data_IF_317551434160
#
_entry.id   IF_317551434160
#
_cell.length_a   1.000
_cell.length_b   1.000
_cell.length_c   1.000
_cell.angle_alpha   90.00
_cell.angle_beta   90.00
_cell.angle_gamma   90.00
#
_symmetry.space_group_name_H-M   'P 1'
#
loop_
_entity.id
_entity.type
_entity.pdbx_description
1 polymer ?
#
# COMPACT_ATOMS: atom_id res chain seq x y z
N UNK A 1 -19.37 4.02 -4.40
CA UNK A 1 -19.76 3.10 -5.76
C UNK A 1 -18.29 1.70 -5.52
N UNK A 2 -18.42 0.86 -5.36
CA UNK A 2 -17.66 -0.36 -4.93
C UNK A 2 -16.89 -0.82 -6.34
N UNK A 3 -15.67 -0.78 -6.56
CA UNK A 3 -14.88 -1.34 -7.68
C UNK A 3 -15.69 -2.92 -8.31
N UNK A 4 -16.51 -2.29 -9.65
CA UNK A 4 -16.78 -3.46 -10.51
C UNK A 4 -15.49 -4.41 -10.71
N UNK A 5 -16.22 -5.73 -10.66
CA UNK A 5 -14.72 -6.90 -11.42
C UNK A 5 -14.69 -6.86 -12.69
N UNK A 6 -15.45 -6.37 -13.72
CA UNK A 6 -15.20 -5.90 -14.77
C UNK A 6 -14.17 -4.82 -14.87
N UNK A 7 -14.35 -3.25 -14.14
CA UNK A 7 -13.70 -2.70 -14.51
C UNK A 7 -12.06 -2.97 -13.93
N UNK A 8 -12.10 -3.96 -12.79
CA UNK A 8 -10.83 -3.98 -12.27
C UNK A 8 -10.31 -4.74 -13.12
N UNK A 9 -10.77 -5.91 -13.97
CA UNK A 9 -10.25 -6.88 -15.11
C UNK A 9 -9.73 -6.46 -16.31
N UNK A 10 -10.47 -4.92 -16.23
CA UNK A 10 -9.75 -4.36 -17.37
C UNK A 10 -8.74 -3.25 -17.41
N UNK A 11 -8.62 -3.07 -16.01
CA UNK A 11 -7.82 -2.10 -15.08
C UNK A 11 -6.27 -2.93 -15.32
N UNK A 12 -6.42 -4.00 -14.96
CA UNK A 12 -5.32 -4.76 -14.76
C UNK A 12 -4.61 -5.25 -15.88
N UNK A 13 -4.83 -5.00 -17.35
CA UNK A 13 -4.33 -4.81 -19.07
C UNK A 13 -3.84 -3.64 -19.21
N UNK A 14 -4.68 -2.22 -18.41
CA UNK A 14 -3.79 -0.97 -18.93
C UNK A 14 -2.63 -0.17 -18.33
N UNK A 15 -1.92 -0.32 -18.96
CA UNK A 15 -0.45 0.40 -18.54
C UNK A 15 -0.61 1.66 -17.24
N UNK A 16 0.22 1.92 -16.53
CA UNK A 16 0.32 2.83 -15.71
C UNK A 16 0.09 4.34 -16.67
N UNK A 17 1.30 4.04 -17.59
CA UNK A 17 1.66 5.50 -18.08
C UNK A 17 0.48 6.14 -19.18
N UNK A 18 -0.33 5.00 -19.85
CA UNK A 18 -1.99 4.96 -20.50
C UNK A 18 -3.08 5.65 -19.62
N UNK A 19 -2.79 5.20 -18.32
CA UNK A 19 -4.08 5.76 -17.06
C UNK A 19 -3.52 6.58 -16.83
N UNK A 20 -2.30 7.11 -16.65
CA UNK A 20 -1.69 9.01 -16.43
C UNK A 20 -2.00 9.68 -16.85
N UNK A 21 -1.88 9.27 -18.45
CA UNK A 21 -2.73 10.32 -20.04
C UNK A 21 -4.16 10.20 -20.03
N UNK A 22 -4.80 9.56 -19.10
CA UNK A 22 -6.30 9.49 -19.63
C UNK A 22 -6.64 10.32 -18.54
N UNK A 23 -6.04 10.48 -17.41
CA UNK A 23 -6.43 11.49 -16.39
C UNK A 23 -5.83 12.40 -16.57
N UNK A 24 -4.89 12.68 -17.06
CA UNK A 24 -4.42 14.21 -17.18
C UNK A 24 -5.36 14.77 -18.40
N UNK A 25 -5.90 14.07 -19.40
CA UNK A 25 -6.66 14.40 -20.38
C UNK A 25 -8.06 15.05 -20.38
N UNK A 26 -8.30 14.26 -18.54
CA UNK A 26 -9.82 14.98 -17.69
C UNK A 26 -9.35 15.91 -16.74
N UNK A 27 -8.07 16.44 -16.39
CA UNK A 27 -7.38 17.50 -16.03
C UNK A 27 -6.81 16.85 -14.57
N UNK A 28 -7.09 16.07 -14.16
CA UNK A 28 -6.08 15.24 -13.03
C UNK A 28 -4.64 15.39 -13.29
N UNK A 29 -3.69 16.27 -12.98
CA UNK A 29 -1.95 16.52 -13.25
C UNK A 29 -0.90 15.66 -12.28
N UNK A 30 -1.20 15.11 -11.46
CA UNK A 30 -0.32 14.62 -10.53
C UNK A 30 -1.07 13.25 -9.75
N UNK A 31 -0.82 12.03 -10.25
CA UNK A 31 -1.03 10.71 -10.69
C UNK A 31 -0.64 9.71 -9.83
N UNK A 32 0.95 10.05 -10.10
CA UNK A 32 1.80 9.11 -10.04
C UNK A 32 2.86 9.23 -8.62
N UNK A 33 3.11 8.36 -8.01
CA UNK A 33 3.94 8.54 -6.75
C UNK A 33 5.20 7.86 -7.36
N UNK A 34 6.15 9.32 -7.04
CA UNK A 34 7.61 9.38 -7.39
C UNK A 34 8.00 8.87 -6.59
N UNK A 35 9.28 7.71 -7.16
CA UNK A 35 10.46 7.31 -6.15
C UNK A 35 9.36 6.11 -5.28
N UNK A 36 8.51 5.59 -5.92
CA UNK A 36 7.78 4.03 -5.02
C UNK A 36 7.73 3.01 -6.65
N UNK A 37 8.50 2.06 -6.51
CA UNK A 37 9.35 1.07 -7.15
C UNK A 37 8.65 -0.57 -7.15
N UNK A 38 8.15 -0.95 -7.08
CA UNK A 38 7.55 -2.66 -6.94
C UNK A 38 8.91 -3.48 -6.62
N UNK A 39 9.00 -4.17 -5.46
CA UNK A 39 9.73 -4.76 -4.76
C UNK A 39 10.32 -6.74 -5.34
N UNK A 40 9.04 -6.86 -6.10
CA UNK A 40 9.19 -7.88 -7.38
C UNK A 40 8.67 -7.56 -8.92
N UNK A 41 9.12 -7.26 -9.45
CA UNK A 41 9.04 -6.81 -11.25
C UNK A 41 8.62 -7.86 -12.07
N UNK A 42 8.97 -9.01 -11.58
CA UNK A 42 7.87 -10.33 -11.99
C UNK A 42 6.45 -10.43 -12.00
N UNK A 43 5.97 -10.08 -10.80
CA UNK A 43 4.63 -10.25 -10.12
C UNK A 43 3.69 -9.33 -11.18
N UNK A 44 2.37 -9.73 -11.48
CA UNK A 44 1.30 -8.88 -12.63
C UNK A 44 1.36 -7.53 -11.71
N UNK A 45 0.50 -6.94 -12.72
CA UNK A 45 -0.04 -5.16 -12.51
C UNK A 45 -1.35 -5.64 -11.20
N UNK A 46 -1.15 -4.50 -9.84
CA UNK A 46 -2.07 -4.86 -8.74
C UNK A 46 -3.08 -3.21 -9.09
N UNK A 47 -4.71 -4.10 -9.25
CA UNK A 47 -5.09 -2.94 -9.17
C UNK A 47 -6.41 -3.37 -7.58
N UNK A 48 -7.03 -2.49 -7.18
CA UNK A 48 -7.97 -2.58 -6.26
C UNK A 48 -8.28 -1.15 -5.52
N UNK A 49 -9.19 -0.66 -4.98
CA UNK A 49 -10.09 0.19 -4.02
C UNK A 49 -8.47 0.79 -2.97
N UNK A 50 -8.43 1.45 -2.46
CA UNK A 50 -7.54 2.26 -1.94
C UNK A 50 -7.60 2.08 -0.67
N UNK A 51 -7.36 1.36 0.35
CA UNK A 51 -7.54 1.57 1.94
C UNK A 51 -6.31 2.17 2.28
N UNK A 52 -6.33 2.92 3.02
CA UNK A 52 -5.45 4.43 3.12
C UNK A 52 -4.96 4.61 5.09
N UNK A 53 -3.87 4.25 5.50
CA UNK A 53 -3.11 4.93 6.27
C UNK A 53 -1.94 5.56 6.20
N UNK A 54 -2.36 6.86 7.36
CA UNK A 54 -1.68 8.00 7.07
C UNK A 54 -0.64 8.04 8.58
N UNK A 55 0.86 7.76 8.37
CA UNK A 55 1.63 7.75 9.20
C UNK A 55 2.14 9.50 9.38
N UNK A 56 2.27 10.02 10.53
CA UNK A 56 2.86 11.24 11.26
C UNK A 56 4.29 11.23 12.18
N UNK A 57 4.78 11.92 12.22
CA UNK A 57 6.16 11.48 12.95
C UNK A 57 5.82 11.50 13.99
N UNK A 58 6.15 10.71 15.28
CA UNK A 58 6.26 10.13 16.57
C UNK A 58 6.82 11.24 17.33
N UNK A 59 5.83 11.30 18.62
CA UNK A 59 6.14 11.74 20.11
C UNK A 59 6.89 10.80 20.55
N UNK A 60 8.27 10.85 20.41
CA UNK A 60 9.22 9.95 21.35
C UNK A 60 8.61 9.66 23.15
N UNK A 61 8.01 10.27 23.62
CA UNK A 61 7.57 10.57 24.83
C UNK A 61 5.86 10.10 25.16
N UNK A 62 5.61 9.72 23.60
CA UNK A 62 4.11 9.33 23.89
C UNK A 62 3.77 8.46 23.04
N UNK A 63 5.55 7.68 22.05
CA UNK A 63 4.58 6.50 21.46
C UNK A 63 5.94 5.14 22.00
N UNK A 64 5.79 5.03 23.37
CA UNK A 64 6.83 4.15 23.72
C UNK A 64 6.03 2.59 22.94
N UNK A 65 7.32 1.60 23.38
CA UNK A 65 6.21 0.18 22.94
C UNK A 65 4.81 -0.42 22.79
N UNK A 66 4.89 0.45 24.48
CA UNK A 66 3.33 -0.21 24.89
C UNK A 66 2.04 0.31 24.04
N UNK A 67 2.41 1.14 23.32
CA UNK A 67 1.14 1.41 22.85
C UNK A 67 1.00 0.73 21.66
N UNK A 68 1.56 -0.45 21.43
CA UNK A 68 1.64 -1.49 20.24
C UNK A 68 0.31 -2.79 21.13
N UNK A 69 0.54 -2.79 22.07
CA UNK A 69 -0.36 -3.39 22.31
C UNK A 69 -2.02 -2.99 22.86
N UNK A 70 -2.17 -1.96 22.78
CA UNK A 70 -3.83 -1.19 22.04
C UNK A 70 -3.95 -2.09 20.88
N UNK A 71 -5.41 -2.66 21.10
CA UNK A 71 -6.36 -3.62 19.79
C UNK A 71 -6.33 -2.14 18.59
N UNK A 72 -6.54 -1.26 19.49
CA UNK A 72 -7.36 0.65 18.40
C UNK A 72 -5.93 0.77 17.95
N UNK A 73 -4.83 0.59 18.46
CA UNK A 73 -4.37 1.17 17.56
C UNK A 73 -4.04 1.36 15.58
N UNK A 74 -4.00 2.59 15.54
CA UNK A 74 -4.52 2.90 14.23
C UNK A 74 -3.89 1.71 13.15
N UNK A 75 -2.46 1.25 13.40
CA UNK A 75 -1.81 0.67 12.28
C UNK A 75 -2.54 -0.96 12.58
N UNK A 76 -2.56 -1.29 13.47
CA UNK A 76 -3.26 -2.15 13.34
C UNK A 76 -5.20 -2.67 13.16
N UNK A 77 -5.81 -1.85 13.31
CA UNK A 77 -7.15 -1.41 13.02
C UNK A 77 -6.77 -1.43 11.66
N UNK A 78 -6.28 -0.55 10.93
CA UNK A 78 -6.13 -0.40 9.12
C UNK A 78 -5.81 -1.98 8.64
N UNK A 79 -4.91 -2.70 9.46
CA UNK A 79 -4.06 -3.56 8.60
C UNK A 79 -5.35 -4.95 9.03
N UNK A 80 -6.09 -4.59 10.11
CA UNK A 80 -7.32 -5.67 10.49
C UNK A 80 -9.00 -5.58 9.78
N UNK A 81 -8.67 -4.23 9.18
CA UNK A 81 -10.11 -3.90 8.49
C UNK A 81 -9.72 -3.58 7.05
N UNK A 82 -8.53 -3.80 6.38
CA UNK A 82 -8.40 -3.73 5.15
C UNK A 82 -9.39 -4.67 4.39
N UNK A 83 -10.32 -4.47 3.51
CA UNK A 83 -11.09 -5.08 2.85
C UNK A 83 -9.97 -6.44 1.66
N UNK A 84 -10.65 -7.48 1.69
CA UNK A 84 -10.25 -8.75 0.47
C UNK A 84 -10.24 -7.31 -1.00
N UNK A 85 -9.12 -7.86 -1.40
CA UNK A 85 -9.09 -6.63 -2.86
C UNK A 85 -9.09 -5.55 -3.19
N UNK A 86 -8.93 -4.95 -1.60
CA UNK A 86 -8.44 -3.73 -1.36
C UNK A 86 -6.65 -3.46 -1.37
N UNK A 87 -6.33 -2.23 -2.37
CA UNK A 87 -4.78 -2.03 -1.68
C UNK A 87 -4.88 -0.79 -0.29
N UNK A 88 -3.97 -1.45 0.31
CA UNK A 88 -3.38 -1.07 1.72
C UNK A 88 -2.32 0.01 0.84
N UNK A 89 -2.78 1.31 1.27
CA UNK A 89 -1.76 2.46 0.79
C UNK A 89 -1.30 3.41 1.81
N UNK A 90 0.11 3.12 2.36
CA UNK A 90 0.34 4.08 3.32
C UNK A 90 0.94 5.37 2.60
N UNK A 91 0.35 6.20 3.35
CA UNK A 91 1.12 7.74 3.35
C UNK A 91 2.24 8.29 4.55
N UNK A 92 3.04 7.87 3.95
CA UNK A 92 4.84 7.92 4.95
C UNK A 92 5.66 9.50 4.82
N UNK A 93 4.05 10.56 3.91
CA UNK A 93 5.14 11.97 4.06
C UNK A 93 6.25 11.89 3.24
N UNK A 94 6.41 11.13 2.48
CA UNK A 94 7.65 10.58 1.47
C UNK A 94 8.45 10.56 2.58
N UNK A 95 8.67 10.38 3.50
CA UNK A 95 9.81 9.91 4.58
C UNK A 95 9.93 8.28 4.81
N UNK A 96 11.11 7.97 4.38
CA UNK A 96 11.61 6.54 4.32
C UNK A 96 12.51 6.36 6.11
N UNK A 97 12.49 7.09 6.36
CA UNK A 97 13.37 7.29 7.88
C UNK A 97 13.06 6.07 9.02
N UNK A 98 11.43 6.05 8.76
CA UNK A 98 10.73 4.78 9.58
C UNK A 98 9.94 4.19 8.80
N UNK A 99 9.92 2.68 8.74
CA UNK A 99 9.21 1.83 7.75
C UNK A 99 7.87 1.34 8.16
N UNK A 100 7.29 2.02 7.22
CA UNK A 100 5.84 1.61 7.34
C UNK A 100 4.91 0.84 7.28
N UNK A 101 6.04 -0.72 7.18
CA UNK A 101 5.35 -2.08 7.27
C UNK A 101 6.54 -2.87 7.11
N UNK A 102 6.96 -4.29 7.63
CA UNK A 102 7.74 -5.11 7.67
C UNK A 102 6.75 -6.49 6.72
N UNK A 103 7.50 -7.53 7.28
CA UNK A 103 7.08 -9.18 6.81
C UNK A 103 5.87 -9.54 7.17
N UNK A 104 6.01 -9.26 8.68
CA UNK A 104 4.61 -10.01 9.03
C UNK A 104 3.25 -9.01 9.22
N UNK A 105 2.88 -7.81 8.67
CA UNK A 105 2.15 -7.06 8.74
C UNK A 105 1.55 -6.92 6.75
N UNK A 106 2.56 -7.01 5.97
CA UNK A 106 2.27 -7.49 4.70
C UNK A 106 1.85 -8.65 4.48
N UNK A 107 2.65 -9.97 5.46
CA UNK A 107 1.37 -11.09 5.05
C UNK A 107 0.80 -11.54 5.51
N UNK A 108 -0.06 -10.48 6.98
CA UNK A 108 -1.20 -10.34 7.06
C UNK A 108 -2.58 -9.71 6.22
N UNK A 109 -1.77 -8.77 5.21
CA UNK A 109 -2.60 -8.12 4.46
C UNK A 109 -2.95 -8.97 3.29
N UNK A 110 -1.68 -10.26 3.01
CA UNK A 110 -1.77 -11.01 2.13
C UNK A 110 -2.78 -12.15 2.83
N UNK A 111 -2.60 -12.72 3.92
CA UNK A 111 -3.69 -13.33 4.19
C UNK A 111 -5.17 -13.04 4.12
N UNK A 112 -5.39 -12.01 4.26
CA UNK A 112 -6.58 -11.20 4.61
C UNK A 112 -7.17 -11.07 2.94
N UNK A 113 -6.61 -11.36 1.80
CA UNK A 113 -7.04 -11.60 0.60
C UNK A 113 -6.85 -10.13 0.15
N UNK A 114 -5.99 -9.18 0.57
CA UNK A 114 -5.38 -8.16 -0.07
C UNK A 114 -4.64 -8.07 -1.26
N UNK A 115 -5.39 -7.11 -2.27
CA UNK A 115 -4.70 -6.82 -3.99
C UNK A 115 -3.09 -6.81 -3.76
N UNK A 116 -2.61 -5.72 -2.98
CA UNK A 116 -1.33 -5.62 -2.53
C UNK A 116 -1.23 -4.56 -1.21
N UNK A 117 0.22 -4.00 -1.53
CA UNK A 117 0.36 -2.93 -0.94
C UNK A 117 1.45 -1.81 -1.12
N UNK A 118 1.32 -0.16 -0.98
CA UNK A 118 1.83 0.45 -1.54
C UNK A 118 2.30 1.39 -0.14
N UNK A 119 3.44 1.94 -0.27
CA UNK A 119 4.22 3.18 0.62
C UNK A 119 4.51 3.98 -0.13
N UNK A 120 4.94 5.23 0.31
CA UNK A 120 5.38 6.07 -0.16
C UNK A 120 6.84 6.73 0.24
N UNK A 121 7.13 5.77 2.02
CA UNK A 121 8.13 5.67 2.54
C UNK A 121 8.68 4.33 2.63
N UNK A 122 9.31 3.65 3.65
CA UNK A 122 10.16 2.00 3.69
C UNK A 122 9.43 0.96 4.09
N UNK A 123 9.54 0.05 3.20
CA UNK A 123 9.59 -1.36 3.44
C UNK A 123 10.75 -1.75 4.84
N UNK A 124 10.68 -2.43 5.72
CA UNK A 124 11.77 -3.13 6.31
C UNK A 124 11.40 -4.73 5.85
N UNK A 125 12.19 -5.37 5.90
CA UNK A 125 12.06 -6.86 5.70
C UNK A 125 11.71 -7.11 4.36
N UNK A 126 12.66 -6.12 3.68
CA UNK A 126 11.81 -6.24 1.99
C UNK A 126 11.73 -7.24 1.01
N UNK A 127 13.71 -7.80 1.28
CA UNK A 127 14.18 -9.31 0.10
C UNK A 127 12.63 -10.21 0.44
N UNK A 128 12.60 -10.64 2.17
CA UNK A 128 11.43 -11.79 2.37
C UNK A 128 9.87 -11.20 1.60
N UNK A 129 9.67 -9.80 1.47
CA UNK A 129 8.58 -9.35 1.31
C UNK A 129 8.57 -9.67 -0.45
N UNK A 130 9.61 -9.62 -1.15
CA UNK A 130 9.60 -9.62 -2.74
C UNK A 130 9.53 -11.33 -3.00
N UNK A 131 9.64 -11.49 -2.18
CA UNK A 131 9.34 -13.40 -1.87
C UNK A 131 7.98 -13.68 -2.14
N UNK A 132 7.28 -13.26 -0.87
CA UNK A 132 5.84 -13.18 -0.96
C UNK A 132 5.10 -13.44 -2.12
N UNK A 133 5.12 -13.42 -3.11
CA UNK A 133 4.14 -13.07 -4.72
C UNK A 133 3.25 -12.87 -4.34
N UNK A 134 2.93 -11.42 -3.71
CA UNK A 134 1.98 -10.16 -3.24
C UNK A 134 3.16 -9.48 -3.60
N UNK A 135 2.10 -8.30 -4.39
CA UNK A 135 2.63 -7.17 -4.92
C UNK A 135 2.47 -5.89 -3.90
N UNK A 136 3.57 -5.39 -4.10
CA UNK A 136 4.58 -4.82 -2.61
C UNK A 136 5.31 -3.38 -3.38
N UNK A 137 4.90 -2.19 -2.92
CA UNK A 137 6.21 -1.25 -3.49
C UNK A 137 6.14 -0.09 -3.08
N UNK A 138 7.34 0.37 -2.63
CA UNK A 138 8.03 1.61 -1.58
C UNK A 138 9.14 1.97 -2.72
#
# INVERSE_FOLDING_TARGET
MALQPSTRDQLLKVSTATLCTALFKRGLRNQFIQDVRPLNDQLPNMVGEAFTLRYIPAREDLNPISVFQDRSHPQRVAVEQCPPGAVMVFDSRKNPRAASAGSILVTRLKVRGCAGVVTDGGFRDSPEIAEMGFPAYH
#
